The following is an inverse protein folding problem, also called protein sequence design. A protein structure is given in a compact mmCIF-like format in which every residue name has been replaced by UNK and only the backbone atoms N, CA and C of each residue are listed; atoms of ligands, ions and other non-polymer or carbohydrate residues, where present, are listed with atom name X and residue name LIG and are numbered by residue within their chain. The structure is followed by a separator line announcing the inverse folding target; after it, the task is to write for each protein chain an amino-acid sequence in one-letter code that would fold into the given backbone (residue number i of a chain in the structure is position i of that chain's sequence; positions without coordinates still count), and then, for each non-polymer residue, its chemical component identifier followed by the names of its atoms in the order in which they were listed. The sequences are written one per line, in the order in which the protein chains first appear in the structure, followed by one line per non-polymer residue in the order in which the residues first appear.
data_IF_074754751054
#
_entry.id   IF_074754751054
#
_cell.length_a   1.000
_cell.length_b   1.000
_cell.length_c   1.000
_cell.angle_alpha   90.00
_cell.angle_beta   90.00
_cell.angle_gamma   90.00
#
_symmetry.space_group_name_H-M   'P 1'
#
loop_
_entity.id
_entity.type
_entity.pdbx_description
1 polymer ?
#
# COMPACT_ATOMS: atom_id res chain seq x y z
N UNK A 1 -47.84 -46.61 -3.01
CA UNK A 1 -47.85 -45.00 -3.58
C UNK A 1 -46.52 -44.11 -3.28
N UNK A 2 -46.05 -43.78 -4.35
CA UNK A 2 -44.72 -43.22 -4.85
C UNK A 2 -44.63 -41.91 -4.38
N UNK A 3 -43.83 -41.79 -3.15
CA UNK A 3 -43.64 -40.45 -3.05
C UNK A 3 -41.99 -39.76 -3.28
N UNK A 4 -41.68 -39.83 -4.69
CA UNK A 4 -40.57 -38.65 -5.26
C UNK A 4 -40.70 -37.48 -4.31
N UNK A 5 -39.64 -37.41 -3.57
CA UNK A 5 -38.92 -36.15 -3.29
C UNK A 5 -38.09 -35.79 -4.23
N UNK A 6 -38.38 -34.78 -4.56
CA UNK A 6 -37.95 -33.98 -5.79
C UNK A 6 -36.34 -32.87 -4.90
N UNK A 7 -35.35 -33.42 -5.18
CA UNK A 7 -33.96 -33.34 -4.45
C UNK A 7 -33.73 -32.20 -5.36
N UNK A 8 -34.47 -30.73 -5.33
CA UNK A 8 -33.93 -29.78 -5.36
C UNK A 8 -32.76 -29.30 -4.80
N UNK A 9 -31.84 -29.72 -5.45
CA UNK A 9 -29.97 -29.59 -5.24
C UNK A 9 -30.24 -27.93 -5.23
N UNK A 10 -30.31 -27.38 -3.96
CA UNK A 10 -29.77 -26.12 -3.77
C UNK A 10 -28.72 -25.57 -4.44
N UNK A 11 -28.20 -25.18 -5.17
CA UNK A 11 -26.75 -25.30 -5.79
C UNK A 11 -26.51 -23.55 -4.66
N UNK A 12 -25.65 -23.54 -3.91
CA UNK A 12 -25.75 -22.27 -3.30
C UNK A 12 -24.66 -21.67 -4.28
N UNK A 13 -25.32 -20.24 -4.74
CA UNK A 13 -24.34 -19.44 -5.74
C UNK A 13 -23.28 -19.42 -5.05
N UNK A 14 -22.42 -19.72 -6.01
CA UNK A 14 -20.13 -19.29 -5.63
C UNK A 14 -20.78 -17.93 -5.33
N UNK A 15 -20.25 -17.45 -3.73
CA UNK A 15 -20.15 -16.23 -3.04
C UNK A 15 -19.16 -15.36 -4.42
N UNK A 16 -19.63 -14.36 -4.78
CA UNK A 16 -18.54 -13.72 -5.80
C UNK A 16 -18.77 -12.36 -5.01
N UNK A 17 -16.85 -12.03 -4.59
CA UNK A 17 -17.14 -10.73 -4.48
C UNK A 17 -16.08 -10.38 -5.16
N UNK A 18 -16.32 -8.83 -5.65
CA UNK A 18 -15.21 -8.20 -6.56
C UNK A 18 -14.41 -6.69 -5.27
N UNK A 19 -13.69 -6.96 -5.39
CA UNK A 19 -12.36 -6.23 -4.70
C UNK A 19 -11.39 -5.01 -5.65
N UNK A 20 -11.42 -4.10 -5.32
CA UNK A 20 -11.12 -2.83 -5.70
C UNK A 20 -9.80 -2.65 -4.91
N UNK A 21 -8.59 -3.37 -5.41
CA UNK A 21 -7.30 -2.96 -4.74
C UNK A 21 -6.71 -1.97 -5.11
N UNK A 22 -6.69 -0.82 -4.22
CA UNK A 22 -5.70 0.66 -4.61
C UNK A 22 -4.50 0.55 -4.11
N UNK A 23 -3.36 1.41 -4.58
CA UNK A 23 -2.50 1.78 -4.40
C UNK A 23 -1.67 3.17 -4.53
N UNK A 24 -1.92 3.73 -3.81
CA UNK A 24 -1.39 4.97 -4.36
C UNK A 24 -0.20 5.31 -3.68
N UNK A 25 0.83 6.23 -4.60
CA UNK A 25 2.21 6.68 -4.44
C UNK A 25 2.13 8.00 -4.65
N UNK A 26 3.56 8.47 -4.45
CA UNK A 26 3.08 9.95 -4.29
C UNK A 26 3.13 10.31 -6.11
N UNK A 27 2.98 10.04 -7.27
CA UNK A 27 2.89 10.01 -8.65
C UNK A 27 2.57 9.11 -9.47
N UNK A 28 1.80 8.34 -8.56
CA UNK A 28 1.00 7.03 -9.67
C UNK A 28 -0.01 6.38 -8.62
N UNK A 29 -0.92 6.01 -8.99
CA UNK A 29 -1.75 5.11 -8.64
C UNK A 29 -2.07 3.57 -9.28
N UNK A 30 -1.55 2.80 -8.66
CA UNK A 30 -1.77 1.34 -8.76
C UNK A 30 -3.13 0.66 -9.10
N UNK A 31 -3.84 -0.10 -9.52
CA UNK A 31 -5.18 -0.65 -9.15
C UNK A 31 -5.60 -1.74 -9.56
N UNK A 32 -6.19 -3.00 -9.07
CA UNK A 32 -6.42 -4.13 -9.26
C UNK A 32 -8.22 -4.30 -8.94
N UNK A 33 -8.63 -4.73 -9.71
CA UNK A 33 -10.25 -5.42 -9.69
C UNK A 33 -9.81 -6.87 -9.23
N UNK A 34 -9.75 -7.32 -8.25
CA UNK A 34 -10.69 -8.62 -8.29
C UNK A 34 -11.72 -9.26 -8.38
N UNK A 35 -11.78 -10.64 -8.71
CA UNK A 35 -13.08 -11.16 -8.68
C UNK A 35 -12.77 -12.53 -8.28
N UNK A 36 -13.09 -12.43 -6.73
CA UNK A 36 -13.05 -13.13 -6.02
C UNK A 36 -13.84 -14.53 -5.46
N UNK A 37 -14.07 -15.50 -6.01
CA UNK A 37 -14.35 -16.85 -5.42
C UNK A 37 -14.04 -17.90 -4.77
N UNK A 38 -14.11 -18.79 -4.10
CA UNK A 38 -13.58 -19.76 -3.55
C UNK A 38 -12.45 -20.83 -3.99
N UNK A 39 -13.16 -20.61 -5.43
CA UNK A 39 -12.21 -21.16 -6.48
C UNK A 39 -11.01 -20.31 -7.11
N UNK A 40 -10.91 -19.47 -7.20
CA UNK A 40 -10.10 -17.98 -7.87
C UNK A 40 -10.08 -17.00 -7.08
N UNK A 41 -8.70 -16.27 -6.76
CA UNK A 41 -8.12 -15.50 -6.74
C UNK A 41 -7.22 -14.40 -7.65
N UNK A 42 -7.49 -14.54 -8.88
CA UNK A 42 -6.93 -13.83 -9.85
C UNK A 42 -7.10 -12.10 -10.14
N UNK A 43 -6.59 -11.36 -10.71
CA UNK A 43 -7.11 -9.99 -10.44
C UNK A 43 -7.83 -10.47 -12.51
N UNK A 44 -9.26 -9.90 -12.55
CA UNK A 44 -9.84 -8.89 -13.74
C UNK A 44 -9.07 -7.99 -14.14
N UNK A 45 -8.73 -6.97 -13.46
CA UNK A 45 -8.01 -5.99 -14.07
C UNK A 45 -6.64 -5.72 -13.36
N UNK A 46 -5.63 -5.29 -14.11
CA UNK A 46 -4.16 -4.65 -13.20
C UNK A 46 -3.97 -3.40 -14.04
N UNK A 47 -4.13 -2.24 -13.24
CA UNK A 47 -4.18 -0.76 -14.09
C UNK A 47 -3.09 0.00 -13.47
N UNK A 48 -2.39 0.98 -13.67
CA UNK A 48 -1.98 2.08 -13.41
C UNK A 48 -1.93 3.10 -14.00
N UNK A 49 -1.85 4.13 -13.49
CA UNK A 49 -2.15 5.62 -13.73
C UNK A 49 -0.55 6.33 -13.21
N UNK A 50 0.01 6.80 -14.40
CA UNK A 50 1.29 7.88 -13.80
C UNK A 50 1.45 8.87 -14.12
N UNK A 51 2.72 9.95 -13.87
CA UNK A 51 2.85 11.02 -13.51
C UNK A 51 1.94 12.01 -13.04
N UNK A 52 1.70 11.32 -12.36
CA UNK A 52 0.44 12.48 -11.33
C UNK A 52 1.07 13.85 -11.24
N UNK A 53 0.41 14.68 -11.57
CA UNK A 53 1.01 16.39 -10.94
C UNK A 53 2.69 16.59 -11.26
N UNK A 54 3.20 15.72 -12.62
CA UNK A 54 4.47 16.71 -13.00
C UNK A 54 4.87 16.47 -14.49
N UNK A 55 3.51 16.07 -15.08
CA UNK A 55 3.51 16.13 -16.63
C UNK A 55 1.94 15.40 -17.31
N UNK A 56 2.04 15.22 -18.73
CA UNK A 56 0.84 14.21 -18.60
C UNK A 56 0.95 12.82 -18.08
N UNK A 57 -0.68 12.50 -17.80
CA UNK A 57 -0.84 11.03 -17.56
C UNK A 57 -0.94 10.50 -18.26
N UNK A 58 -0.12 8.85 -17.84
CA UNK A 58 -0.35 7.84 -18.53
C UNK A 58 -0.98 6.81 -18.03
N UNK A 59 -2.14 6.38 -18.08
CA UNK A 59 -2.65 4.89 -18.21
C UNK A 59 -2.20 4.03 -18.74
N UNK A 60 -1.83 2.73 -17.36
CA UNK A 60 -1.62 1.76 -18.46
C UNK A 60 -2.37 0.59 -17.85
N UNK A 61 -3.67 0.53 -18.91
CA UNK A 61 -4.40 -0.76 -18.29
C UNK A 61 -5.02 -2.23 -18.88
N UNK A 62 -4.69 -3.25 -18.14
CA UNK A 62 -4.51 -4.64 -18.73
C UNK A 62 -5.79 -5.17 -18.06
N UNK A 63 -6.57 -5.88 -19.17
CA UNK A 63 -7.77 -6.48 -18.40
C UNK A 63 -7.56 -7.80 -18.87
N UNK A 64 -7.78 -9.38 -18.18
CA UNK A 64 -7.77 -10.06 -18.23
C UNK A 64 -8.41 -10.91 -19.96
N UNK A 65 -7.57 -11.59 -20.42
CA UNK A 65 -7.47 -11.72 -21.92
C UNK A 65 -8.29 -10.93 -23.36
N UNK A 66 -8.00 -9.45 -22.54
CA UNK A 66 -7.69 -8.51 -23.51
C UNK A 66 -5.88 -7.67 -24.08
N UNK A 67 -6.37 -7.20 -24.71
CA UNK A 67 -4.81 -6.13 -25.29
C UNK A 67 -4.65 -4.80 -24.18
N UNK A 68 -3.31 -4.90 -24.55
CA UNK A 68 -2.79 -3.55 -23.11
C UNK A 68 -3.63 -2.52 -23.61
N UNK A 69 -3.64 -2.11 -22.77
CA UNK A 69 -4.18 -0.47 -23.51
C UNK A 69 -3.59 0.46 -22.70
N UNK A 70 -2.72 1.45 -23.46
CA UNK A 70 -2.15 3.26 -23.35
C UNK A 70 -2.83 3.77 -23.19
N UNK A 71 -3.41 5.02 -22.83
CA UNK A 71 -3.85 6.33 -22.91
C UNK A 71 -3.56 7.59 -22.22
N UNK A 72 -3.69 8.16 -22.87
CA UNK A 72 -2.68 9.59 -22.38
C UNK A 72 -3.46 10.79 -21.96
N UNK A 73 -3.71 11.26 -21.10
CA UNK A 73 -4.63 12.42 -20.28
C UNK A 73 -3.34 13.87 -20.45
N UNK A 74 -4.43 15.02 -20.88
CA UNK A 74 -3.40 16.25 -20.30
C UNK A 74 -4.72 16.96 -19.46
N UNK A 75 -4.18 17.39 -18.47
CA UNK A 75 -4.86 18.29 -17.21
C UNK A 75 -5.90 17.38 -16.51
N UNK A 76 -5.63 16.23 -16.33
CA UNK A 76 -6.50 15.80 -15.07
C UNK A 76 -6.47 16.71 -13.90
N UNK A 77 -7.26 16.59 -13.27
CA UNK A 77 -7.42 17.38 -12.02
C UNK A 77 -7.15 15.75 -10.66
N UNK A 78 -6.14 15.96 -10.18
CA UNK A 78 -5.84 15.17 -8.94
C UNK A 78 -7.14 14.47 -8.02
N UNK A 79 -8.67 15.25 -7.72
CA UNK A 79 -9.49 14.61 -7.40
C UNK A 79 -10.29 14.17 -8.00
N UNK A 80 -9.78 13.46 -9.36
CA UNK A 80 -10.70 12.77 -10.38
C UNK A 80 -10.54 11.35 -10.53
N UNK A 81 -9.24 11.06 -10.55
CA UNK A 81 -8.51 9.55 -10.77
C UNK A 81 -9.75 8.77 -10.40
N UNK A 82 -9.92 8.27 -9.35
CA UNK A 82 -10.80 6.63 -9.12
C UNK A 82 -12.01 7.01 -9.95
N UNK A 83 -12.37 8.20 -9.74
CA UNK A 83 -14.03 8.31 -10.59
C UNK A 83 -13.87 8.08 -12.15
N UNK A 84 -13.29 9.73 -12.81
CA UNK A 84 -13.16 10.00 -14.00
C UNK A 84 -12.19 8.38 -15.10
N UNK A 85 -10.99 7.98 -14.39
CA UNK A 85 -10.29 7.10 -15.27
C UNK A 85 -10.32 5.91 -14.31
N UNK A 86 -10.32 4.89 -12.85
CA UNK A 86 -10.14 3.97 -12.74
C UNK A 86 -11.88 3.37 -13.36
N UNK A 87 -13.03 3.95 -12.80
CA UNK A 87 -14.23 3.62 -12.15
C UNK A 87 -14.82 3.40 -14.04
N UNK A 88 -14.41 4.72 -14.22
CA UNK A 88 -14.82 4.46 -16.46
C UNK A 88 -13.91 3.83 -16.54
N UNK A 89 -13.12 3.01 -16.79
CA UNK A 89 -12.06 1.87 -17.39
C UNK A 89 -12.70 0.76 -17.14
N UNK A 90 -13.36 0.29 -16.14
CA UNK A 90 -13.55 -0.57 -15.69
C UNK A 90 -15.61 -0.92 -15.98
N UNK A 91 -16.16 0.43 -16.14
CA UNK A 91 -17.45 -0.02 -16.44
C UNK A 91 -17.51 0.48 -17.68
N UNK A 92 -16.59 1.00 -18.97
CA UNK A 92 -16.53 1.43 -19.98
C UNK A 92 -16.78 0.54 -21.18
N UNK A 93 -17.72 0.45 -22.09
CA UNK A 93 -18.08 -0.84 -22.98
C UNK A 93 -17.30 -1.51 -23.67
N UNK A 94 -16.15 -0.44 -24.15
CA UNK A 94 -14.79 -1.26 -24.59
C UNK A 94 -14.01 -2.18 -23.94
N UNK A 95 -13.89 -1.31 -22.85
CA UNK A 95 -13.20 -2.21 -22.02
C UNK A 95 -13.51 -2.86 -20.56
N UNK A 96 -14.48 -2.80 -20.58
CA UNK A 96 -15.13 -3.33 -19.27
C UNK A 96 -14.94 -4.85 -18.82
N UNK A 97 -14.83 -4.73 -17.27
CA UNK A 97 -14.88 -6.36 -16.73
C UNK A 97 -16.13 -6.11 -16.13
N UNK A 98 -16.55 -5.19 -15.65
CA UNK A 98 -17.99 -4.62 -15.17
C UNK A 98 -19.00 -4.01 -15.51
N UNK A 99 -20.17 -3.93 -15.26
CA UNK A 99 -21.41 -3.24 -16.32
C UNK A 99 -21.68 -2.31 -15.38
N UNK A 100 -21.46 -2.08 -13.82
CA UNK A 100 -21.53 -1.02 -13.52
C UNK A 100 -20.79 -1.15 -11.81
N UNK A 101 -20.68 0.57 -11.69
CA UNK A 101 -19.71 0.73 -10.60
C UNK A 101 -20.20 0.14 -9.25
N UNK A 102 -21.83 -0.09 -9.00
CA UNK A 102 -22.34 -0.99 -8.20
C UNK A 102 -21.73 -2.39 -7.81
N UNK A 103 -21.18 -2.75 -8.66
CA UNK A 103 -20.64 -4.34 -8.87
C UNK A 103 -19.46 -4.42 -8.07
N UNK A 104 -18.63 -3.33 -7.56
CA UNK A 104 -17.52 -3.34 -6.66
C UNK A 104 -18.38 -3.52 -5.21
N UNK A 105 -17.73 -4.37 -4.71
CA UNK A 105 -18.47 -5.02 -3.21
C UNK A 105 -17.75 -4.28 -2.04
N UNK A 106 -16.07 -4.39 -2.15
CA UNK A 106 -15.32 -3.77 -1.65
C UNK A 106 -13.99 -2.98 -1.76
N UNK A 107 -13.86 -2.00 -1.37
CA UNK A 107 -11.99 -1.17 -1.80
C UNK A 107 -11.20 -1.49 -0.79
N UNK A 108 -9.81 -2.30 -0.84
CA UNK A 108 -8.31 -2.01 -0.47
C UNK A 108 -8.19 -1.05 -0.29
N UNK A 109 -7.14 -0.06 0.01
CA UNK A 109 -6.52 0.58 0.33
C UNK A 109 -4.98 0.19 1.33
N UNK A 110 -3.98 0.23 0.59
CA UNK A 110 -2.79 0.30 0.79
C UNK A 110 -2.53 1.85 1.81
N UNK A 111 -2.64 1.31 3.31
CA UNK A 111 -1.91 2.74 3.91
C UNK A 111 -0.63 2.86 4.43
N UNK A 112 0.18 3.46 4.32
CA UNK A 112 1.79 3.01 4.29
C UNK A 112 2.02 3.36 5.86
N UNK A 113 1.61 3.74 6.78
CA UNK A 113 1.98 4.26 8.09
C UNK A 113 0.76 4.17 9.04
N UNK A 114 0.47 3.66 9.67
CA UNK A 114 -0.79 3.47 10.81
C UNK A 114 -0.22 3.61 12.11
N UNK A 115 0.79 3.88 12.37
CA UNK A 115 1.42 3.48 13.89
C UNK A 115 1.20 2.77 14.49
N UNK A 116 1.10 2.50 15.79
CA UNK A 116 0.72 1.52 16.69
C UNK A 116 -0.48 1.46 16.96
N UNK A 117 -1.92 1.99 16.07
CA UNK A 117 -2.98 1.92 16.10
C UNK A 117 -3.83 1.18 15.50
N UNK A 118 -2.80 0.63 14.28
CA UNK A 118 -3.62 -0.39 13.16
C UNK A 118 -2.42 -1.40 13.55
N UNK A 119 -2.82 -2.84 13.90
CA UNK A 119 -2.31 -3.78 14.09
C UNK A 119 -2.47 -4.33 12.73
N UNK A 120 -3.95 -4.71 12.18
CA UNK A 120 -4.57 -5.63 11.46
C UNK A 120 -5.65 -4.86 10.16
N UNK A 121 -6.58 -5.05 9.03
CA UNK A 121 -7.37 -5.02 8.46
C UNK A 121 -7.87 -3.99 9.48
N UNK A 122 -8.37 -2.79 8.67
CA UNK A 122 -9.29 -1.68 9.28
C UNK A 122 -10.50 -1.41 8.75
N UNK A 123 -12.06 -0.98 8.49
CA UNK A 123 -12.76 -0.71 7.59
C UNK A 123 -12.37 0.97 8.04
N UNK A 124 -12.35 1.67 6.98
CA UNK A 124 -12.31 3.25 7.73
C UNK A 124 -13.63 3.77 8.11
N UNK A 125 -13.23 4.59 9.10
CA UNK A 125 -14.30 5.42 9.50
C UNK A 125 -13.84 6.91 9.69
N UNK A 126 -14.43 7.94 10.29
CA UNK A 126 -14.04 9.40 10.52
C UNK A 126 -13.05 8.88 11.79
N UNK A 127 -13.32 7.99 12.73
CA UNK A 127 -12.07 8.06 13.60
C UNK A 127 -10.79 7.84 13.02
N UNK A 128 -10.56 6.38 12.01
CA UNK A 128 -9.60 5.93 11.17
C UNK A 128 -9.07 7.00 10.77
N UNK A 129 -9.87 8.16 9.86
CA UNK A 129 -9.05 8.85 8.89
C UNK A 129 -8.28 10.02 9.96
N UNK A 130 -9.00 10.41 10.87
CA UNK A 130 -8.38 10.73 11.79
C UNK A 130 -7.50 10.90 12.80
N UNK A 131 -6.93 9.39 12.63
CA UNK A 131 -5.69 8.42 12.91
C UNK A 131 -4.93 8.64 12.15
N UNK A 132 -5.13 8.67 10.73
CA UNK A 132 -4.38 8.64 9.64
C UNK A 132 -3.86 10.29 9.66
N UNK A 133 -4.36 10.98 9.99
CA UNK A 133 -4.15 12.44 9.63
C UNK A 133 -2.74 12.71 10.86
N UNK A 134 -3.52 12.51 11.96
CA UNK A 134 -2.66 12.46 13.08
C UNK A 134 -0.68 11.75 12.51
N UNK A 135 -1.01 10.70 12.09
CA UNK A 135 0.53 9.91 11.46
C UNK A 135 0.90 11.13 10.10
N UNK A 136 0.25 11.88 9.58
CA UNK A 136 1.01 12.56 8.21
C UNK A 136 2.21 13.11 9.31
N UNK A 137 2.44 13.58 10.12
CA UNK A 137 4.43 14.08 10.34
C UNK A 137 5.29 13.26 10.26
N UNK A 138 4.99 12.24 10.65
CA UNK A 138 5.77 10.75 10.25
C UNK A 138 6.28 10.28 8.61
N UNK A 139 4.76 10.52 8.19
CA UNK A 139 4.92 9.69 6.72
C UNK A 139 4.02 10.80 5.98
N UNK A 140 4.58 12.11 6.06
CA UNK A 140 3.86 13.39 4.74
C UNK A 140 3.31 13.22 3.23
N UNK A 141 4.41 12.83 2.63
CA UNK A 141 3.73 12.51 1.37
C UNK A 141 2.70 11.06 1.66
N UNK A 142 2.90 10.48 2.13
CA UNK A 142 2.29 9.02 1.92
C UNK A 142 0.85 9.11 2.42
N UNK A 143 0.93 9.38 3.83
CA UNK A 143 -0.51 9.58 5.29
C UNK A 143 -1.44 10.61 3.74
N UNK A 144 -0.75 11.97 3.26
CA UNK A 144 -1.52 13.04 2.97
C UNK A 144 -2.20 12.17 1.63
N UNK A 145 -1.70 12.03 1.10
CA UNK A 145 -2.26 11.26 -0.56
C UNK A 145 -3.49 9.81 -0.39
N UNK A 146 -3.05 9.13 0.67
CA UNK A 146 -3.88 8.35 1.02
C UNK A 146 -5.22 8.58 1.71
N UNK A 147 -5.11 9.80 2.65
CA UNK A 147 -6.41 10.21 2.89
C UNK A 147 -7.22 10.81 1.93
N UNK A 148 -6.51 12.08 1.09
CA UNK A 148 -7.20 12.47 -0.04
C UNK A 148 -7.68 11.02 -1.12
N UNK A 149 -7.17 10.14 -1.36
CA UNK A 149 -7.57 8.90 -2.33
C UNK A 149 -9.11 8.76 -1.21
N UNK A 150 -8.89 8.20 0.08
CA UNK A 150 -10.28 7.51 0.63
C UNK A 150 -11.66 8.47 0.03
N UNK A 151 -11.05 9.89 0.33
CA UNK A 151 -12.15 10.70 0.44
C UNK A 151 -12.80 10.87 -0.97
N UNK A 152 -11.55 10.29 -1.50
CA UNK A 152 -12.31 10.59 -3.21
C UNK A 152 -13.15 9.47 -3.55
N UNK A 153 -12.19 8.33 -3.17
CA UNK A 153 -13.32 6.80 -3.45
C UNK A 153 -14.53 7.03 -2.71
N UNK A 154 -14.77 7.50 -1.16
CA UNK A 154 -15.80 7.82 -0.58
C UNK A 154 -17.44 8.61 -1.42
N UNK A 155 -16.87 9.30 -2.21
CA UNK A 155 -17.38 10.36 -3.46
C UNK A 155 -17.67 9.43 -4.18
N UNK A 156 -17.11 8.70 -5.14
CA UNK A 156 -17.09 8.22 -6.06
C UNK A 156 -18.06 6.54 -6.01
N UNK A 157 -17.76 5.94 -4.60
CA UNK A 157 -18.39 4.52 -4.65
C UNK A 157 -18.96 5.22 -3.11
N UNK A 158 -20.56 5.61 -2.91
CA UNK A 158 -20.46 6.01 -1.13
C UNK A 158 -21.11 5.08 -0.47
N UNK A 159 -21.72 4.09 -0.68
CA UNK A 159 -22.03 2.50 -0.45
C UNK A 159 -21.09 1.67 -0.52
N UNK A 160 -19.89 1.42 -0.89
CA UNK A 160 -18.99 0.62 -0.91
C UNK A 160 -18.17 0.77 -0.05
N UNK A 161 -18.20 -0.33 1.09
CA UNK A 161 -16.80 -0.38 2.20
C UNK A 161 -15.72 -0.11 2.00
N UNK A 162 -14.54 0.33 2.64
CA UNK A 162 -13.25 0.76 2.15
C UNK A 162 -12.32 0.07 3.50
N UNK A 163 -11.59 -0.46 3.19
CA UNK A 163 -10.64 -1.12 4.36
C UNK A 163 -9.00 -0.67 3.62
N UNK A 164 -8.48 -0.23 5.14
CA UNK A 164 -7.02 -0.03 5.20
C UNK A 164 -6.72 -1.20 4.93
N UNK A 165 -5.08 -1.60 4.38
CA UNK A 165 -4.23 -2.52 4.28
C UNK A 165 -3.24 -1.69 5.09
N UNK A 166 -2.99 -1.65 6.50
CA UNK A 166 -1.93 -1.00 6.58
C UNK A 166 -0.65 -2.33 6.83
N UNK A 167 0.97 -1.22 6.91
CA UNK A 167 2.04 -1.81 6.49
C UNK A 167 2.53 -2.35 8.01
N UNK A 168 1.79 -3.29 8.63
CA UNK A 168 1.82 -3.49 10.15
C UNK A 168 2.78 -5.17 10.38
N UNK A 169 3.41 -5.33 9.49
CA UNK A 169 3.85 -6.84 9.17
C UNK A 169 5.62 -6.50 10.17
N UNK A 170 5.54 -5.16 10.29
CA UNK A 170 7.09 -5.08 11.33
C UNK A 170 6.38 -4.71 12.71
N UNK A 171 5.33 -4.28 12.96
CA UNK A 171 5.09 -4.32 14.65
C UNK A 171 5.64 -5.58 15.43
N UNK A 172 5.95 -6.47 14.83
CA UNK A 172 6.34 -7.73 16.17
C UNK A 172 7.98 -7.49 15.97
N UNK A 173 8.78 -6.22 15.68
CA UNK A 173 9.87 -6.61 15.91
C UNK A 173 10.42 -6.09 17.45
N UNK A 174 11.32 -6.75 17.83
CA UNK A 174 11.54 -6.56 19.05
C UNK A 174 12.13 -5.51 19.46
N UNK A 175 12.24 -4.82 21.02
CA UNK A 175 12.58 -3.42 20.85
C UNK A 175 14.16 -3.55 20.54
N UNK A 176 15.28 -4.18 20.61
CA UNK A 176 16.42 -3.99 20.47
C UNK A 176 16.87 -3.58 19.06
N UNK A 177 15.55 -4.14 17.87
CA UNK A 177 15.65 -4.44 16.58
C UNK A 177 15.08 -2.86 15.95
N UNK A 178 13.69 -1.93 17.05
CA UNK A 178 13.39 -1.06 16.53
C UNK A 178 13.68 0.17 16.84
N UNK A 179 14.87 0.16 18.23
CA UNK A 179 14.99 1.44 19.24
C UNK A 179 16.35 1.43 18.65
N UNK A 180 16.69 3.10 18.58
CA UNK A 180 17.92 3.51 17.68
C UNK A 180 18.67 3.62 18.78
N UNK A 181 19.95 3.66 18.64
CA UNK A 181 21.40 3.97 19.63
C UNK A 181 21.15 5.76 20.13
N UNK A 182 19.68 6.07 20.23
CA UNK A 182 20.00 7.77 20.55
C UNK A 182 19.04 7.70 21.32
N UNK A 183 19.13 8.95 21.90
CA UNK A 183 18.67 9.52 23.49
C UNK A 183 16.87 8.94 23.49
N UNK A 184 17.03 8.17 24.31
CA UNK A 184 15.74 6.85 24.43
C UNK A 184 14.21 8.20 24.52
N UNK A 185 14.57 9.23 25.96
CA UNK A 185 13.74 9.95 25.97
C UNK A 185 13.35 11.16 24.84
N UNK A 186 14.53 11.91 24.60
CA UNK A 186 14.18 12.98 22.73
C UNK A 186 13.88 12.48 22.19
N UNK A 187 14.44 10.90 21.47
CA UNK A 187 13.92 10.75 19.94
C UNK A 187 12.60 9.67 20.05
N UNK A 188 13.10 8.74 20.83
CA UNK A 188 11.52 7.70 20.95
C UNK A 188 10.48 8.23 21.71
N UNK A 189 10.64 8.19 22.97
CA UNK A 189 9.69 8.55 23.81
C UNK A 189 8.67 10.20 23.19
N UNK A 190 9.41 11.36 22.32
CA UNK A 190 8.87 12.79 23.00
C UNK A 190 8.70 12.51 20.78
N UNK A 191 9.19 12.12 19.73
CA UNK A 191 9.02 11.81 18.13
C UNK A 191 8.96 10.56 17.35
N UNK A 192 8.91 9.25 18.80
CA UNK A 192 8.40 8.13 18.08
C UNK A 192 9.65 7.93 16.82
N UNK A 193 10.71 8.08 17.19
CA UNK A 193 11.82 7.97 15.86
C UNK A 193 12.26 6.35 16.73
N UNK A 194 11.96 5.29 15.72
CA UNK A 194 12.13 4.20 15.75
C UNK A 194 12.35 3.37 14.43
N UNK A 195 12.41 2.14 13.94
CA UNK A 195 12.61 1.42 12.83
C UNK A 195 10.91 0.67 12.49
N UNK A 196 10.51 1.46 11.68
CA UNK A 196 8.98 1.03 11.58
C UNK A 196 9.42 0.00 10.46
N UNK A 197 10.19 0.41 9.59
CA UNK A 197 10.09 -1.12 7.92
C UNK A 197 9.31 -0.63 7.18
N UNK A 198 8.84 -0.97 6.02
CA UNK A 198 7.73 -1.02 4.81
C UNK A 198 7.81 -1.94 4.09
N UNK A 199 7.07 -2.54 3.17
CA UNK A 199 7.01 -3.42 2.21
C UNK A 199 6.09 -4.39 3.45
N UNK A 200 5.69 -4.75 4.11
CA UNK A 200 5.23 -5.31 5.57
C UNK A 200 4.30 -6.38 4.47
N UNK A 201 2.95 -5.97 3.75
CA UNK A 201 2.08 -6.65 2.80
C UNK A 201 2.91 -7.38 2.21
N UNK A 202 3.89 -7.18 1.31
CA UNK A 202 5.22 -8.05 0.63
C UNK A 202 5.94 -9.33 1.17
N UNK A 203 6.01 -8.53 2.98
CA UNK A 203 7.02 -9.53 3.36
C UNK A 203 5.85 -11.02 4.03
N UNK A 204 5.15 -10.11 4.57
CA UNK A 204 3.63 -11.00 4.89
C UNK A 204 3.43 -11.98 4.09
N UNK A 205 3.22 -11.58 2.61
CA UNK A 205 2.53 -12.78 1.45
C UNK A 205 3.96 -13.51 1.32
N UNK A 206 4.83 -13.26 0.87
CA UNK A 206 6.03 -14.14 0.26
C UNK A 206 6.27 -15.08 1.69
N UNK A 207 5.87 -14.42 3.14
CA UNK A 207 6.32 -15.66 3.81
C UNK A 207 5.58 -16.95 4.17
N UNK A 208 4.48 -16.50 4.01
CA UNK A 208 2.75 -17.27 4.19
C UNK A 208 3.18 -18.14 2.45
N UNK A 209 3.44 -17.71 1.40
CA UNK A 209 4.02 -18.38 0.27
C UNK A 209 4.95 -18.95 0.55
N UNK A 210 6.02 -19.46 1.15
CA UNK A 210 7.23 -20.23 1.35
C UNK A 210 6.35 -21.18 2.37
N UNK A 211 5.42 -21.13 3.31
CA UNK A 211 4.93 -22.41 3.85
C UNK A 211 4.23 -22.93 2.99
N UNK A 212 3.55 -22.69 1.88
CA UNK A 212 2.54 -23.52 0.96
C UNK A 212 3.78 -23.79 0.27
N UNK A 213 5.08 -23.62 -0.49
CA UNK A 213 6.25 -24.14 -0.95
C UNK A 213 6.40 -25.48 -0.64
N UNK A 214 7.48 -24.90 0.62
CA UNK A 214 8.36 -25.81 1.78
C UNK A 214 7.25 -26.80 2.24
N UNK A 215 5.85 -26.93 2.04
CA UNK A 215 4.75 -27.76 3.21
C UNK A 215 5.50 -27.85 4.23
N UNK A 216 5.69 -26.81 5.14
CA UNK A 216 5.78 -26.58 6.23
C UNK A 216 5.71 -25.81 7.20
N UNK A 217 4.84 -25.88 8.78
CA UNK A 217 4.51 -24.37 9.17
C UNK A 217 4.91 -23.63 9.40
N UNK A 218 4.81 -22.19 9.59
CA UNK A 218 5.28 -20.97 9.55
C UNK A 218 5.80 -21.00 10.65
N UNK A 219 5.86 -21.62 11.83
CA UNK A 219 6.53 -21.80 12.89
C UNK A 219 7.30 -22.42 13.08
N UNK A 220 8.09 -22.91 12.44
CA UNK A 220 9.21 -23.66 11.96
C UNK A 220 10.37 -23.49 11.05
N UNK A 221 9.58 -22.24 10.89
CA UNK A 221 10.85 -21.48 9.50
C UNK A 221 11.45 -20.20 10.03
N UNK A 222 12.71 -20.13 9.50
CA UNK A 222 13.55 -19.15 9.54
C UNK A 222 13.86 -18.65 8.12
N UNK A 223 13.03 -17.32 7.76
CA UNK A 223 12.94 -16.52 6.65
C UNK A 223 13.83 -15.45 6.45
N UNK A 224 14.68 -15.37 5.71
CA UNK A 224 15.24 -14.17 4.70
C UNK A 224 13.94 -13.84 3.59
N UNK A 225 13.55 -12.90 3.54
CA UNK A 225 13.03 -12.11 2.10
C UNK A 225 13.62 -11.02 1.59
N UNK A 226 13.51 -11.12 0.26
CA UNK A 226 14.27 -10.14 -0.22
C UNK A 226 13.01 -9.42 -1.33
N UNK A 227 12.91 -8.24 -0.72
CA UNK A 227 11.85 -7.19 -2.17
C UNK A 227 12.86 -6.31 -2.61
N UNK A 228 13.20 -6.90 -4.10
CA UNK A 228 14.04 -5.81 -4.64
C UNK A 228 13.05 -5.60 -6.07
N UNK A 229 12.48 -4.19 -6.24
CA UNK A 229 12.35 -3.44 -7.01
C UNK A 229 13.06 -2.49 -7.53
N UNK A 230 12.60 -1.55 -7.97
CA UNK A 230 13.11 0.02 -8.06
C UNK A 230 13.51 0.30 -6.64
N UNK A 231 12.31 0.26 -5.59
CA UNK A 231 13.04 -0.05 -4.45
C UNK A 231 13.28 -1.47 -3.67
N UNK A 232 14.60 -1.63 -2.82
CA UNK A 232 14.81 -2.47 -2.39
C UNK A 232 14.71 -2.78 -0.81
N UNK A 233 14.44 -3.90 -0.63
CA UNK A 233 14.76 -3.93 0.88
C UNK A 233 14.90 -5.38 1.87
N UNK A 234 15.56 -5.93 2.32
CA UNK A 234 15.25 -7.21 2.95
C UNK A 234 14.67 -7.39 4.32
N UNK A 235 13.77 -8.40 4.95
CA UNK A 235 13.41 -9.04 5.89
C UNK A 235 13.99 -10.17 6.94
N UNK A 236 14.06 -10.05 8.06
CA UNK A 236 14.12 -11.76 8.74
C UNK A 236 13.20 -11.48 9.10
N UNK A 237 12.80 -12.91 9.01
CA UNK A 237 11.49 -13.05 9.78
C UNK A 237 11.40 -14.80 10.00
N UNK A 238 10.81 -14.74 11.37
CA UNK A 238 11.25 -15.96 12.34
C UNK A 238 9.98 -16.34 12.88
N UNK A 239 9.49 -17.43 12.70
CA UNK A 239 8.56 -18.07 12.60
C UNK A 239 7.10 -17.45 12.78
N UNK A 240 6.96 -16.80 11.39
CA UNK A 240 6.33 -15.59 10.91
C UNK A 240 6.06 -14.55 11.58
N UNK A 241 7.36 -14.01 12.16
CA UNK A 241 7.10 -12.69 12.93
C UNK A 241 8.38 -12.24 12.33
N UNK A 242 8.31 -10.46 11.98
CA UNK A 242 9.35 -9.98 11.57
C UNK A 242 9.86 -9.74 12.86
N UNK A 243 11.49 -10.00 12.20
CA UNK A 243 12.65 -9.63 13.72
C UNK A 243 13.42 -8.65 13.31
N UNK A 244 13.54 -8.12 12.07
CA UNK A 244 14.12 -7.18 11.70
C UNK A 244 14.10 -6.84 10.31
N UNK A 245 14.01 -5.99 9.48
CA UNK A 245 13.84 -5.42 8.32
C UNK A 245 15.03 -4.08 7.83
N UNK A 246 15.97 -4.46 6.76
CA UNK A 246 16.16 -3.12 6.56
C UNK A 246 16.33 -1.55 6.19
N UNK A 247 14.74 -1.75 6.10
CA UNK A 247 14.42 -0.20 6.04
C UNK A 247 13.91 0.10 7.21
N UNK A 248 14.71 1.59 7.72
CA UNK A 248 14.22 1.91 9.26
C UNK A 248 12.52 2.79 9.57
N UNK A 249 13.46 4.34 9.91
CA UNK A 249 12.55 5.37 10.14
C UNK A 249 11.82 5.77 8.64
N UNK A 250 12.88 5.65 7.60
CA UNK A 250 11.75 6.26 6.66
C UNK A 250 12.54 4.86 5.50
N UNK A 251 12.27 5.06 4.39
CA UNK A 251 12.37 4.17 3.10
C UNK A 251 13.80 4.24 2.38
N UNK A 252 14.56 4.65 2.91
CA UNK A 252 15.47 5.98 2.38
C UNK A 252 17.19 4.48 2.84
N UNK A 253 16.97 4.10 3.77
CA UNK A 253 17.94 3.37 4.30
C UNK A 253 17.91 1.47 3.81
N UNK A 254 18.60 0.91 3.61
CA UNK A 254 18.91 -0.64 3.57
C UNK A 254 19.77 -0.84 2.52
N UNK A 255 19.26 -0.45 1.21
CA UNK A 255 20.51 -1.08 0.11
C UNK A 255 20.28 0.04 -0.85
N UNK A 256 20.92 0.25 -2.00
CA UNK A 256 20.81 0.57 -3.17
C UNK A 256 19.66 1.10 -3.79
N UNK A 257 18.91 1.65 -4.27
CA UNK A 257 17.78 1.80 -4.89
C UNK A 257 18.19 2.37 -5.85
N UNK A 258 16.56 2.86 -6.86
CA UNK A 258 16.74 3.63 -8.04
C UNK A 258 16.70 5.61 -8.29
N UNK A 259 16.16 5.54 -6.99
CA UNK A 259 16.60 7.05 -6.52
C UNK A 259 16.65 7.66 -5.30
N UNK A 260 16.88 6.61 -3.97
CA UNK A 260 17.67 6.73 -2.90
C UNK A 260 18.74 6.26 -2.69
N UNK A 261 19.36 7.10 -1.72
CA UNK A 261 20.96 7.23 -1.43
C UNK A 261 21.47 5.84 -0.50
N UNK A 262 20.25 4.96 0.41
CA UNK A 262 20.62 3.90 1.15
C UNK A 262 21.12 4.71 2.33
N UNK A 263 21.90 3.59 3.14
CA UNK A 263 22.66 4.22 4.27
C UNK A 263 23.87 5.08 4.34
N UNK A 264 24.09 6.52 4.36
CA UNK A 264 25.35 7.22 4.30
C UNK A 264 25.35 7.91 5.62
N UNK A 265 26.91 7.93 6.22
CA UNK A 265 26.81 8.77 7.37
C UNK A 265 26.04 10.12 7.14
N UNK A 266 25.47 10.22 8.26
CA UNK A 266 24.24 11.28 8.57
C UNK A 266 25.41 12.76 8.51
N UNK A 267 27.00 12.85 8.65
CA UNK A 267 27.68 14.32 8.43
C UNK A 267 27.94 14.39 7.48
N UNK A 268 27.36 13.59 6.23
CA UNK A 268 28.05 14.12 4.69
C UNK A 268 26.59 15.04 4.41
N UNK A 269 25.44 14.60 4.77
CA UNK A 269 24.43 15.71 4.91
C UNK A 269 24.29 17.01 5.23
N UNK A 270 25.17 16.94 6.65
CA UNK A 270 25.14 18.13 7.67
C UNK A 270 26.35 19.24 6.93
N UNK A 271 27.57 18.06 6.20
CA UNK A 271 28.74 19.03 5.68
C UNK A 271 27.94 19.60 4.21
N UNK A 272 27.29 19.02 3.58
CA UNK A 272 27.03 19.36 2.54
C UNK A 272 25.75 20.37 2.58
N UNK A 273 24.97 20.84 3.41
CA UNK A 273 24.42 22.13 3.21
C UNK A 273 24.94 22.89 4.62
N UNK A 274 26.14 22.61 4.90
CA UNK A 274 27.12 23.90 5.78
C UNK A 274 28.11 24.08 4.35
N UNK A 275 28.55 23.17 3.64
CA UNK A 275 29.31 24.14 2.64
C UNK A 275 28.41 24.87 2.07
N UNK A 276 27.34 24.25 1.26
CA UNK A 276 26.60 25.10 0.43
C UNK A 276 26.29 26.75 0.92
N UNK A 277 26.55 26.79 2.02
CA UNK A 277 26.72 27.72 2.56
C UNK A 277 25.27 29.06 2.44
N UNK A 278 24.41 28.89 1.76
CA UNK A 278 23.50 29.94 1.07
C UNK A 278 22.48 29.68 1.83
N UNK A 279 21.69 28.13 1.86
CA UNK A 279 20.42 28.03 2.73
C UNK A 279 20.26 28.54 3.90
N UNK A 280 20.76 27.89 5.02
CA UNK A 280 21.15 28.28 6.58
C UNK A 280 20.74 29.62 6.27
N UNK A 281 22.08 30.32 6.21
CA UNK A 281 22.48 32.20 5.88
C UNK A 281 21.46 32.67 5.45
N UNK A 282 20.31 32.44 4.27
CA UNK A 282 19.13 33.27 3.80
C UNK A 282 18.24 32.92 4.81
N UNK A 283 17.85 31.68 5.14
CA UNK A 283 16.54 31.59 6.11
C UNK A 283 16.91 32.19 7.47
N UNK A 284 18.37 32.56 7.88
CA UNK A 284 18.57 33.76 9.41
C UNK A 284 18.52 34.91 8.75
N UNK A 285 18.58 35.36 7.72
CA UNK A 285 18.04 37.17 7.68
C UNK A 285 16.84 37.35 7.38
N UNK A 286 15.75 36.38 7.27
CA UNK A 286 14.30 36.64 7.16
C UNK A 286 13.43 36.68 8.28
N UNK A 287 14.47 37.08 9.41
CA UNK A 287 13.47 37.05 10.85
C UNK A 287 14.69 38.00 11.43
#
# INVERSE_FOLDING_TARGET
MFYTMNEKTLKLEEIKVNILVLNFGSFFVKFQLFNITEEKKEPLVRGMVENIGIGQWELTYYAKDKEKIIETFEDVRVPTIVGDIIVKFLTDKKYSVITSKTQIDVVGDRVVHGSEFFSELVVFTDEVKQKIKECISFVPLHNLHNLCDVEQTEEVLPNVPQVAVSDTFHSTMPSYAFIFALSFNNYYKKYETQRYGFYSTSYRYASNRTVELMIQPIEKLKIITCHLTNSASVCAVRYGKSVVTSMKFTSLEGFVMGARCDSIDPVIVLQNMACEKSFLYMMLLQY
#
